data_IF_587522437712
#
_entry.id   IF_587522437712
#
_cell.length_a   1.000
_cell.length_b   1.000
_cell.length_c   1.000
_cell.angle_alpha   90.00
_cell.angle_beta   90.00
_cell.angle_gamma   90.00
#
_symmetry.space_group_name_H-M   'P 1'
#
loop_
_entity.id
_entity.type
_entity.pdbx_description
1 polymer ?
#
# COMPACT_ATOMS: atom_id res chain seq x y z
N UNK A 1 42.83 6.99 49.79
CA UNK A 1 41.94 5.75 49.12
C UNK A 1 40.68 6.29 48.64
N UNK A 2 39.77 6.89 49.47
CA UNK A 2 38.61 7.52 49.13
C UNK A 2 38.05 7.71 47.49
N UNK A 3 38.85 8.99 47.00
CA UNK A 3 39.04 9.63 45.85
C UNK A 3 38.86 8.82 44.80
N UNK A 4 39.96 7.86 44.13
CA UNK A 4 40.00 6.78 43.51
C UNK A 4 38.53 6.16 43.15
N UNK A 5 38.34 5.80 43.95
CA UNK A 5 36.69 5.36 44.62
C UNK A 5 35.60 5.49 43.90
N UNK A 6 35.47 7.26 44.29
CA UNK A 6 34.32 8.26 43.82
C UNK A 6 34.52 8.41 42.27
N UNK A 7 36.18 8.37 42.07
CA UNK A 7 36.53 8.87 40.45
C UNK A 7 35.84 7.77 39.85
N UNK A 8 36.18 6.35 40.10
CA UNK A 8 35.66 5.25 39.57
C UNK A 8 34.07 5.01 39.54
N UNK A 9 34.04 5.34 40.90
CA UNK A 9 32.01 5.35 40.62
C UNK A 9 31.32 6.73 39.31
N UNK A 10 31.88 8.02 39.36
CA UNK A 10 31.31 8.87 38.73
C UNK A 10 31.88 8.46 37.32
N UNK A 11 32.88 7.97 36.62
CA UNK A 11 33.04 7.19 35.37
C UNK A 11 32.17 6.15 35.25
N UNK A 12 31.72 4.93 36.04
CA UNK A 12 31.12 3.99 36.17
C UNK A 12 29.43 5.00 35.14
N UNK A 13 28.95 5.65 36.30
CA UNK A 13 27.70 6.32 35.93
C UNK A 13 27.43 7.07 34.78
N UNK A 14 28.80 7.56 34.52
CA UNK A 14 28.86 8.84 32.94
C UNK A 14 28.59 7.81 31.95
N UNK A 15 29.26 6.17 32.28
CA UNK A 15 29.17 5.25 31.10
C UNK A 15 27.68 4.52 31.12
N UNK A 16 26.87 4.57 32.48
CA UNK A 16 25.76 3.67 32.51
C UNK A 16 24.47 4.83 31.30
N UNK A 17 24.85 6.27 31.88
CA UNK A 17 23.78 7.33 31.46
C UNK A 17 23.63 6.81 29.82
N UNK A 18 24.48 6.91 29.68
CA UNK A 18 24.29 6.86 27.74
C UNK A 18 23.95 5.39 27.26
N UNK A 19 24.06 4.35 27.82
CA UNK A 19 23.47 2.97 27.60
C UNK A 19 22.21 3.18 28.07
N UNK A 20 21.40 3.51 29.50
CA UNK A 20 20.58 3.37 29.80
C UNK A 20 19.37 4.30 28.75
N UNK A 21 20.30 5.45 28.23
CA UNK A 21 19.45 6.24 27.54
C UNK A 21 18.97 5.79 25.89
N UNK A 22 20.21 5.05 25.78
CA UNK A 22 20.16 4.13 24.23
C UNK A 22 18.74 3.03 24.04
N UNK A 23 18.65 2.38 25.24
CA UNK A 23 18.14 1.55 25.74
C UNK A 23 16.83 1.87 25.79
N UNK A 24 16.30 3.08 26.35
CA UNK A 24 15.04 3.53 26.71
C UNK A 24 14.76 4.50 25.35
N UNK A 25 15.25 4.93 24.52
CA UNK A 25 14.73 5.04 23.19
C UNK A 25 14.71 3.84 22.02
N UNK A 26 15.51 3.16 22.00
CA UNK A 26 14.89 2.23 21.48
C UNK A 26 13.74 1.73 22.02
N UNK A 27 13.30 1.21 22.97
CA UNK A 27 12.41 0.68 23.49
C UNK A 27 10.95 1.50 22.91
N UNK A 28 11.10 3.04 22.93
CA UNK A 28 10.23 3.60 22.83
C UNK A 28 9.84 3.74 21.08
N UNK A 29 11.14 3.47 20.73
CA UNK A 29 10.89 3.25 18.88
C UNK A 29 9.90 2.16 18.78
N UNK A 30 10.54 0.98 19.45
CA UNK A 30 9.68 -0.20 19.13
C UNK A 30 8.32 -0.59 19.48
N UNK A 31 7.77 0.21 20.99
CA UNK A 31 6.72 0.38 21.03
C UNK A 31 5.95 1.29 20.34
N UNK A 32 6.51 2.54 19.73
CA UNK A 32 5.77 2.83 18.50
C UNK A 32 5.60 2.45 17.28
N UNK A 33 6.73 1.68 16.53
CA UNK A 33 6.26 0.98 15.18
C UNK A 33 5.42 0.25 15.80
N UNK A 34 5.01 -1.04 16.95
CA UNK A 34 3.90 -1.72 17.24
C UNK A 34 2.45 -1.25 17.52
N UNK A 35 2.82 0.09 17.98
CA UNK A 35 1.18 0.95 17.64
C UNK A 35 0.82 1.54 16.42
N UNK A 36 1.81 1.44 15.77
CA UNK A 36 1.36 2.19 14.78
C UNK A 36 0.96 0.25 13.32
N UNK A 37 1.35 -0.37 13.91
CA UNK A 37 1.29 -1.62 13.41
C UNK A 37 -0.32 -2.28 14.09
N UNK A 38 -0.73 -1.67 15.43
CA UNK A 38 -1.73 -2.13 15.81
C UNK A 38 -2.86 -1.12 15.84
N UNK A 39 -2.46 0.10 15.11
CA UNK A 39 -3.55 1.11 14.76
C UNK A 39 -4.07 1.05 13.20
N UNK A 40 -2.91 0.57 12.35
CA UNK A 40 -3.35 0.01 10.91
C UNK A 40 -4.19 -1.21 10.92
N UNK A 41 -3.76 -2.24 11.76
CA UNK A 41 -4.70 -3.58 11.67
C UNK A 41 -5.81 -3.45 11.97
N UNK A 42 -6.31 -2.61 13.36
CA UNK A 42 -7.38 -1.94 13.54
C UNK A 42 -8.38 -1.31 12.44
N UNK A 43 -7.44 -0.47 11.69
CA UNK A 43 -8.37 0.43 10.56
C UNK A 43 -8.95 -0.57 9.58
N UNK A 44 -7.98 -1.48 9.54
CA UNK A 44 -7.98 -2.41 7.83
C UNK A 44 -9.32 -3.40 8.24
N UNK A 45 -9.17 -4.04 9.62
CA UNK A 45 -10.70 -4.77 10.15
C UNK A 45 -11.79 -3.49 10.00
N UNK A 46 -11.32 -2.38 10.29
CA UNK A 46 -13.03 -1.57 10.84
C UNK A 46 -13.51 -1.07 9.24
N UNK A 47 -12.40 -1.32 7.79
CA UNK A 47 -12.91 -0.87 6.72
C UNK A 47 -13.38 -2.26 6.19
N UNK A 48 -13.05 -3.25 6.42
CA UNK A 48 -13.30 -4.84 6.03
C UNK A 48 -14.56 -4.97 6.64
N UNK A 49 -15.09 -4.58 7.73
CA UNK A 49 -16.29 -4.91 8.41
C UNK A 49 -17.27 -3.72 7.95
N UNK A 50 -16.97 -2.43 7.52
CA UNK A 50 -17.82 -1.32 6.69
C UNK A 50 -18.03 -1.60 5.34
N UNK A 51 -17.07 -2.30 5.04
CA UNK A 51 -17.46 -2.91 3.23
C UNK A 51 -18.42 -4.25 3.76
N UNK A 52 -18.57 -5.24 4.30
CA UNK A 52 -19.08 -5.88 4.50
C UNK A 52 -20.34 -5.97 4.79
N UNK A 53 -20.73 -4.67 5.88
CA UNK A 53 -22.07 -4.33 5.99
C UNK A 53 -22.43 -3.50 5.18
N UNK A 54 -21.88 -3.29 4.28
CA UNK A 54 -22.24 -2.61 2.99
C UNK A 54 -22.29 -3.57 1.59
N UNK A 55 -22.02 -4.08 1.74
CA UNK A 55 -22.78 -5.61 0.85
C UNK A 55 -23.61 -6.26 1.30
N UNK A 56 -24.02 -6.45 2.72
CA UNK A 56 -25.37 -6.73 2.99
C UNK A 56 -26.22 -6.09 2.54
N UNK A 57 -25.92 -4.32 3.40
CA UNK A 57 -27.20 -3.46 3.43
C UNK A 57 -27.51 -3.39 1.86
N UNK A 58 -26.90 -3.07 1.35
CA UNK A 58 -27.15 -2.70 -0.27
C UNK A 58 -27.15 -3.92 -1.00
N UNK A 59 -27.49 -5.04 -1.53
CA UNK A 59 -27.77 -6.18 -2.68
C UNK A 59 -27.09 -5.36 -4.08
N UNK A 60 -27.81 -4.69 -4.38
CA UNK A 60 -27.38 -3.54 -5.74
C UNK A 60 -25.96 -2.95 -5.63
N UNK A 61 -25.32 -3.12 -4.79
CA UNK A 61 -23.79 -3.20 -5.04
C UNK A 61 -22.72 -4.44 -4.62
N UNK A 62 -22.55 -4.55 -6.06
CA UNK A 62 -21.36 -6.05 -6.51
C UNK A 62 -19.87 -5.31 -6.89
N UNK A 63 -18.96 -6.02 -5.83
CA UNK A 63 -17.89 -5.49 -5.62
C UNK A 63 -17.53 -6.45 -7.21
N UNK A 64 -18.11 -6.34 -8.19
CA UNK A 64 -17.93 -7.21 -9.19
C UNK A 64 -16.27 -7.11 -9.62
N UNK A 65 -15.44 -7.91 -10.16
CA UNK A 65 -14.08 -7.62 -10.45
C UNK A 65 -13.23 -7.25 -9.69
N UNK A 66 -13.13 -7.31 -8.27
CA UNK A 66 -11.97 -7.17 -7.63
C UNK A 66 -12.13 -8.46 -6.56
N UNK A 67 -12.33 -9.46 -7.36
CA UNK A 67 -12.11 -10.78 -7.10
C UNK A 67 -10.30 -11.64 -7.43
N UNK A 68 -9.68 -11.62 -6.70
CA UNK A 68 -8.65 -12.30 -6.89
C UNK A 68 -8.64 -13.54 -8.02
N UNK A 69 -8.34 -13.78 -9.24
CA UNK A 69 -8.08 -15.02 -10.05
C UNK A 69 -6.68 -15.28 -9.81
N UNK A 70 -6.10 -17.07 -10.10
CA UNK A 70 -5.25 -16.97 -10.15
C UNK A 70 -4.77 -17.23 -11.78
N UNK A 71 -3.71 -16.38 -12.77
CA UNK A 71 -3.77 -16.60 -13.60
C UNK A 71 -2.15 -17.67 -13.88
N UNK A 72 -2.22 -18.37 -14.72
CA UNK A 72 -0.97 -19.75 -14.80
C UNK A 72 0.22 -18.87 -16.17
N UNK A 73 -0.16 -18.33 -17.06
CA UNK A 73 0.74 -17.78 -18.37
C UNK A 73 1.03 -16.43 -18.10
N UNK A 74 1.49 -15.51 -17.27
CA UNK A 74 1.16 -14.13 -17.10
C UNK A 74 2.40 -13.59 -18.26
N UNK A 75 2.29 -12.62 -18.70
CA UNK A 75 2.89 -11.19 -19.49
C UNK A 75 2.88 -10.80 -18.85
N UNK A 76 3.44 -9.41 -19.14
CA UNK A 76 3.81 -7.82 -19.26
C UNK A 76 3.87 -7.21 -19.88
N UNK A 77 3.15 -7.32 -20.91
CA UNK A 77 3.00 -6.54 -22.43
C UNK A 77 1.67 -5.80 -23.07
N UNK A 78 0.67 -5.99 -22.05
CA UNK A 78 -0.57 -5.34 -22.48
C UNK A 78 -1.23 -6.02 -22.97
N UNK A 79 -1.40 -7.12 -23.22
CA UNK A 79 -2.25 -7.96 -24.08
C UNK A 79 -3.02 -8.18 -23.03
N UNK A 80 -4.55 -8.66 -23.34
CA UNK A 80 -5.57 -8.98 -22.47
C UNK A 80 -6.05 -10.65 -22.80
N UNK A 81 -5.46 -11.32 -23.41
CA UNK A 81 -5.46 -12.91 -23.65
C UNK A 81 -5.91 -14.05 -22.61
N UNK A 82 -4.69 -13.46 -21.85
CA UNK A 82 -4.42 -14.10 -20.27
C UNK A 82 -5.73 -14.18 -19.10
N UNK A 83 -6.14 -12.56 -19.30
CA UNK A 83 -7.07 -12.29 -18.72
C UNK A 83 -8.43 -12.32 -19.24
N UNK A 84 -8.82 -13.16 -20.15
CA UNK A 84 -10.03 -13.16 -20.69
C UNK A 84 -11.06 -13.89 -19.33
N UNK A 85 -11.12 -14.96 -18.45
CA UNK A 85 -11.40 -15.46 -17.77
C UNK A 85 -11.90 -14.36 -16.24
N UNK A 86 -11.16 -13.44 -16.27
CA UNK A 86 -10.98 -12.28 -15.42
C UNK A 86 -11.93 -11.20 -15.65
N UNK A 87 -13.40 -11.74 -14.41
CA UNK A 87 -14.24 -10.38 -14.22
C UNK A 87 -13.04 -9.13 -14.43
N UNK A 88 -13.90 -8.20 -14.74
CA UNK A 88 -13.73 -6.64 -14.50
C UNK A 88 -14.19 -6.26 -13.91
N UNK A 89 -14.13 -5.06 -12.84
CA UNK A 89 -13.98 -4.09 -12.49
C UNK A 89 -14.31 -2.76 -13.41
N UNK A 90 -16.04 -2.57 -13.46
CA UNK A 90 -15.86 -1.10 -14.27
C UNK A 90 -16.78 0.48 -13.57
N UNK A 91 -16.10 0.69 -14.17
CA UNK A 91 -15.83 2.15 -13.25
C UNK A 91 -15.82 3.37 -14.76
N UNK A 92 -17.61 4.09 -14.52
CA UNK A 92 -17.90 5.07 -15.58
C UNK A 92 -18.25 6.51 -14.64
N UNK A 93 -17.56 7.33 -15.35
CA UNK A 93 -18.19 8.82 -15.05
C UNK A 93 -18.23 9.75 -16.54
N UNK A 94 -18.51 10.68 -16.31
CA UNK A 94 -19.66 11.22 -17.52
C UNK A 94 -18.37 11.73 -18.65
N UNK A 95 -17.26 11.26 -18.66
CA UNK A 95 -16.00 11.46 -19.46
C UNK A 95 -15.09 10.28 -19.67
N UNK A 96 -14.82 9.61 -19.08
CA UNK A 96 -14.22 8.09 -18.83
C UNK A 96 -14.59 7.05 -18.62
N UNK A 97 -13.97 6.23 -18.72
CA UNK A 97 -14.39 4.61 -18.09
C UNK A 97 -13.01 4.06 -17.62
N UNK A 98 -12.80 3.17 -16.48
CA UNK A 98 -12.02 2.67 -16.54
C UNK A 98 -12.41 1.31 -15.84
N UNK A 99 -11.75 0.10 -16.93
CA UNK A 99 -11.82 -1.32 -16.24
C UNK A 99 -10.63 -1.53 -15.73
N UNK A 100 -10.85 -2.74 -14.45
CA UNK A 100 -9.75 -2.77 -13.91
C UNK A 100 -10.17 -4.48 -13.50
N UNK A 101 -8.92 -5.32 -13.67
CA UNK A 101 -9.08 -6.86 -13.97
C UNK A 101 -7.19 -7.37 -12.35
N UNK A 102 -7.94 -7.89 -11.81
CA UNK A 102 -6.97 -7.92 -10.65
C UNK A 102 -7.00 -10.01 -10.62
N UNK A 103 -5.17 -10.34 -10.74
CA UNK A 103 -5.41 -11.43 -10.84
C UNK A 103 -3.35 -11.37 -9.92
N UNK A 104 -3.68 -13.29 -9.43
CA UNK A 104 -2.52 -13.52 -8.67
C UNK A 104 -1.85 -14.88 -9.68
N UNK A 105 -0.29 -13.92 -9.93
CA UNK A 105 0.17 -14.58 -10.50
C UNK A 105 1.64 -14.67 -9.49
N UNK A 106 2.11 -16.51 -9.34
CA UNK A 106 3.41 -16.58 -8.14
C UNK A 106 3.12 -16.06 -7.25
N UNK A 107 2.23 -16.01 -6.68
CA UNK A 107 1.72 -15.40 -5.27
C UNK A 107 2.23 -13.30 -5.43
N UNK A 108 1.81 -12.94 -6.15
CA UNK A 108 2.12 -11.46 -6.96
C UNK A 108 0.81 -11.36 -7.31
N UNK A 109 0.21 -9.99 -6.87
CA UNK A 109 -0.91 -9.19 -7.19
C UNK A 109 -0.40 -8.43 -8.49
N UNK A 110 -0.96 -8.94 -9.96
CA UNK A 110 -1.41 -8.41 -11.21
C UNK A 110 -2.18 -7.86 -11.54
N UNK A 111 -2.57 -6.60 -12.18
CA UNK A 111 -3.77 -5.87 -12.87
C UNK A 111 -3.90 -5.69 -13.96
N UNK A 112 -4.45 -5.45 -14.68
CA UNK A 112 -4.90 -5.01 -15.87
C UNK A 112 -5.88 -3.88 -15.73
N UNK A 113 -5.38 -3.12 -16.20
CA UNK A 113 -5.95 -1.42 -16.07
C UNK A 113 -6.36 -0.68 -17.45
N UNK A 114 -7.37 -0.78 -17.92
CA UNK A 114 -7.75 -0.53 -19.58
C UNK A 114 -8.69 1.02 -18.97
N UNK A 115 -8.19 2.41 -19.17
CA UNK A 115 -8.45 3.38 -19.53
C UNK A 115 -9.13 3.73 -20.93
N UNK A 116 -9.94 4.40 -20.78
CA UNK A 116 -10.85 4.92 -21.79
C UNK A 116 -11.15 6.44 -21.76
N UNK A 117 -9.88 7.20 -22.18
CA UNK A 117 -10.10 8.57 -22.11
C UNK A 117 -10.12 9.51 -23.40
N UNK A 118 -10.86 10.64 -23.06
CA UNK A 118 -11.43 11.24 -24.43
C UNK A 118 -10.01 12.14 -24.94
N UNK A 119 -8.90 12.24 -23.94
CA UNK A 119 -8.15 13.18 -25.00
C UNK A 119 -6.34 12.47 -24.10
N UNK A 120 -5.82 12.37 -24.97
CA UNK A 120 -4.34 11.66 -24.47
C UNK A 120 -3.30 12.64 -24.22
N UNK A 121 -2.74 13.02 -23.23
CA UNK A 121 -1.69 14.27 -23.03
C UNK A 121 -0.20 13.59 -22.30
N UNK A 122 0.27 13.69 -23.20
CA UNK A 122 1.54 13.37 -23.40
C UNK A 122 2.17 14.93 -23.55
N UNK A 123 3.30 15.16 -22.57
CA UNK A 123 3.68 16.42 -22.45
C UNK A 123 5.01 16.11 -22.14
N UNK A 124 6.22 16.05 -22.82
CA UNK A 124 7.46 15.99 -22.45
C UNK A 124 8.32 17.22 -21.94
N UNK A 125 7.83 18.12 -21.54
CA UNK A 125 8.05 19.17 -21.11
C UNK A 125 7.51 19.34 -19.69
N UNK A 126 6.20 18.84 -19.60
CA UNK A 126 5.49 18.92 -18.10
C UNK A 126 4.49 17.86 -17.76
N UNK A 127 5.53 16.88 -16.91
CA UNK A 127 4.50 15.51 -16.57
C UNK A 127 3.90 15.90 -15.07
N UNK A 128 3.32 17.16 -14.96
CA UNK A 128 2.17 17.19 -13.87
C UNK A 128 1.09 17.26 -14.74
N UNK A 129 0.44 17.70 -16.11
CA UNK A 129 -0.48 17.44 -16.94
C UNK A 129 -0.62 15.97 -17.78
N UNK A 130 0.69 15.63 -17.63
CA UNK A 130 0.23 14.01 -18.57
C UNK A 130 -0.30 13.16 -17.56
N UNK A 131 -0.67 11.95 -18.17
CA UNK A 131 -2.16 11.13 -18.44
C UNK A 131 -1.50 10.25 -17.61
N UNK A 132 -1.81 10.21 -16.64
CA UNK A 132 -1.16 9.11 -15.45
C UNK A 132 -2.39 8.35 -14.34
N UNK A 133 -2.01 6.93 -13.88
CA UNK A 133 -2.41 5.85 -13.32
C UNK A 133 -1.65 6.14 -11.55
N UNK A 134 -3.09 6.23 -10.76
CA UNK A 134 -2.11 6.14 -9.02
C UNK A 134 -2.94 5.32 -8.86
N UNK A 135 -2.16 4.08 -8.39
CA UNK A 135 -2.60 2.88 -7.36
C UNK A 135 -2.01 3.32 -5.88
N UNK A 136 -2.99 3.16 -5.13
CA UNK A 136 -2.79 3.01 -3.83
C UNK A 136 -2.59 1.84 -2.99
N UNK A 137 -1.97 1.12 -2.65
CA UNK A 137 -2.13 0.12 -2.08
C UNK A 137 -1.90 0.02 -0.38
N UNK A 138 -2.47 -0.67 0.25
CA UNK A 138 -2.70 -0.42 1.64
C UNK A 138 -2.29 -2.20 2.34
N UNK A 139 -1.08 -2.30 3.37
CA UNK A 139 -1.13 -3.24 4.13
C UNK A 139 -0.36 -2.92 5.44
N UNK A 140 0.04 -3.89 5.83
CA UNK A 140 0.23 -4.05 7.56
C UNK A 140 1.20 -2.61 8.10
N UNK A 141 1.88 -2.49 7.05
CA UNK A 141 3.08 -1.58 6.94
C UNK A 141 2.39 0.22 6.54
N UNK A 142 1.26 -0.46 5.88
CA UNK A 142 1.31 1.55 5.76
C UNK A 142 0.44 1.05 4.44
N UNK A 143 -0.04 2.59 4.04
CA UNK A 143 -0.90 2.92 2.44
C UNK A 143 1.29 3.49 1.89
N UNK A 144 0.93 2.75 0.61
CA UNK A 144 2.01 2.79 -0.48
C UNK A 144 1.30 3.47 -1.85
N UNK A 145 1.75 4.65 -2.32
CA UNK A 145 1.27 5.06 -3.18
C UNK A 145 2.09 4.87 -4.90
N UNK A 146 1.54 4.76 -5.57
CA UNK A 146 2.28 4.19 -7.22
C UNK A 146 1.82 5.06 -8.06
N UNK A 147 2.99 6.02 -8.55
CA UNK A 147 2.45 7.03 -10.11
C UNK A 147 3.12 6.02 -11.03
N UNK A 148 1.99 5.75 -12.02
CA UNK A 148 2.97 5.13 -12.94
C UNK A 148 2.22 5.97 -14.38
N UNK A 149 2.92 6.35 -15.25
CA UNK A 149 3.17 7.31 -16.41
C UNK A 149 2.98 6.84 -17.41
N UNK A 150 1.86 7.31 -18.79
CA UNK A 150 1.45 6.54 -19.84
C UNK A 150 3.14 6.42 -20.35
N UNK A 151 3.60 5.45 -21.06
CA UNK A 151 4.77 5.14 -21.77
C UNK A 151 4.61 5.44 -23.11
N UNK A 152 5.30 6.32 -24.01
CA UNK A 152 4.94 6.47 -25.42
C UNK A 152 5.14 5.02 -26.33
#
# INVERSE_FOLDING_TARGET
MKLKYQLLLLALFSLLFPITGWITLRSIDKEFRQGIERASKSTLSTLKSSVQQLLINNPAVKLDGFVLVDINDFSLDGDTTEWSDVRAYNYTNNASRLSVKTGSYHGKLVMLIISNDASININSQDYSANDHLIIALANKRGLFKYKLHRQA
#
